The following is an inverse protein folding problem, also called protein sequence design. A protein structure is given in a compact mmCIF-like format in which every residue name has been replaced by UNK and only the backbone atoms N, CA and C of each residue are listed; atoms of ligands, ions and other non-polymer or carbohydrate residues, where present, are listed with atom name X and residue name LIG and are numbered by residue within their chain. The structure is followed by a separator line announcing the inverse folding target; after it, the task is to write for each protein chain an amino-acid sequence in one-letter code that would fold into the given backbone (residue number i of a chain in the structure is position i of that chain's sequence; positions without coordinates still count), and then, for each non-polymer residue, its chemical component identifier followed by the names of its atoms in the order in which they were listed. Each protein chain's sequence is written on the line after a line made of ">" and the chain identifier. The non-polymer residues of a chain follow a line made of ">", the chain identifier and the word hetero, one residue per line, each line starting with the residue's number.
data_IF_482438827601
#
_entry.id   IF_482438827601
#
_cell.length_a   1.000
_cell.length_b   1.000
_cell.length_c   1.000
_cell.angle_alpha   90.00
_cell.angle_beta   90.00
_cell.angle_gamma   90.00
#
_symmetry.space_group_name_H-M   'P 1'
#
loop_
_entity.id
_entity.type
_entity.pdbx_description
1 polymer ?
#
# COMPACT_ATOMS: atom_id res chain seq x y z
N UNK A 1 -29.50 -7.80 -0.14
CA UNK A 1 -29.06 -8.17 1.21
C UNK A 1 -27.28 -8.20 1.08
N UNK A 2 -27.12 -7.04 0.44
CA UNK A 2 -25.91 -6.31 0.63
C UNK A 2 -24.96 -5.39 1.01
N UNK A 3 -25.58 -4.65 2.15
CA UNK A 3 -25.57 -3.12 2.99
C UNK A 3 -24.56 -3.64 4.08
N UNK A 4 -24.42 -4.98 3.95
CA UNK A 4 -23.05 -5.60 5.80
C UNK A 4 -22.01 -5.79 5.57
N UNK A 5 -21.50 -6.08 4.21
CA UNK A 5 -20.28 -6.05 3.55
C UNK A 5 -19.82 -5.15 3.64
N UNK A 6 -20.20 -4.11 2.75
CA UNK A 6 -19.99 -2.56 2.35
C UNK A 6 -19.30 -2.27 3.55
N UNK A 7 -19.45 -2.18 4.87
CA UNK A 7 -19.78 -1.22 6.02
C UNK A 7 -18.09 -2.02 6.45
N UNK A 8 -17.79 -3.34 6.25
CA UNK A 8 -16.52 -3.78 6.62
C UNK A 8 -15.36 -3.81 6.10
N UNK A 9 -15.59 -3.27 4.67
CA UNK A 9 -14.23 -3.08 3.80
C UNK A 9 -13.49 -1.83 3.79
N UNK A 10 -14.88 -0.53 4.09
CA UNK A 10 -14.05 0.81 4.19
C UNK A 10 -13.91 1.27 5.56
N UNK A 11 -14.91 0.88 6.30
CA UNK A 11 -13.79 1.35 7.92
C UNK A 11 -13.12 0.48 8.49
N UNK A 12 -12.95 -0.75 8.50
CA UNK A 12 -11.66 -1.52 8.83
C UNK A 12 -10.51 -0.80 8.26
N UNK A 13 -10.21 -0.37 6.51
CA UNK A 13 -9.37 0.26 6.02
C UNK A 13 -8.57 1.49 6.16
N UNK A 14 -8.94 2.24 7.58
CA UNK A 14 -8.28 3.34 8.32
C UNK A 14 -8.33 2.59 9.77
N UNK A 15 -9.34 2.21 10.76
CA UNK A 15 -8.86 1.76 11.63
C UNK A 15 -7.95 0.96 11.68
N UNK A 16 -8.16 -0.19 11.16
CA UNK A 16 -6.86 -1.24 11.42
C UNK A 16 -5.63 -0.65 11.28
N UNK A 17 -5.53 0.34 10.22
CA UNK A 17 -4.04 1.10 9.97
C UNK A 17 -3.76 2.02 11.66
N UNK A 18 -4.91 2.48 11.73
CA UNK A 18 -4.56 3.27 13.40
C UNK A 18 -4.33 2.71 14.53
N UNK A 19 -5.37 1.31 14.90
CA UNK A 19 -5.35 1.06 16.17
C UNK A 19 -3.70 -0.27 16.15
N UNK A 20 -3.23 -0.78 14.98
CA UNK A 20 -1.95 -1.52 14.74
C UNK A 20 -0.82 -0.48 15.14
N UNK A 21 -0.75 0.53 14.50
CA UNK A 21 0.26 1.68 14.68
C UNK A 21 0.67 1.58 16.20
N UNK A 22 0.09 1.05 17.10
CA UNK A 22 0.37 1.09 18.65
C UNK A 22 1.61 0.87 18.92
N UNK A 23 2.47 -0.35 18.69
CA UNK A 23 3.36 -1.02 18.73
C UNK A 23 4.91 -0.74 18.14
N UNK A 24 4.82 -0.79 16.93
CA UNK A 24 5.81 -0.71 15.91
C UNK A 24 6.35 1.20 16.04
N UNK A 25 7.32 1.16 16.79
CA UNK A 25 7.66 2.93 16.95
C UNK A 25 8.07 3.51 15.61
N UNK A 26 8.35 3.06 14.41
CA UNK A 26 9.18 3.16 12.99
C UNK A 26 7.90 3.93 12.58
N UNK A 27 6.71 2.89 12.79
CA UNK A 27 5.60 3.49 12.49
C UNK A 27 4.44 4.35 12.79
N UNK A 28 4.76 4.65 14.05
CA UNK A 28 4.22 5.78 14.82
C UNK A 28 5.72 6.51 14.57
N UNK A 29 6.56 7.37 14.25
CA UNK A 29 7.53 7.94 14.17
C UNK A 29 7.17 8.49 12.44
N UNK A 30 6.80 7.84 11.39
CA UNK A 30 6.22 8.20 10.07
C UNK A 30 5.11 8.74 10.01
N UNK A 31 4.11 8.10 11.01
CA UNK A 31 2.45 8.75 10.74
C UNK A 31 2.57 10.16 12.13
N UNK A 32 3.52 10.51 12.57
CA UNK A 32 3.51 12.01 13.15
C UNK A 32 4.53 12.71 11.92
N UNK A 33 5.01 12.22 11.09
CA UNK A 33 5.88 12.98 9.98
C UNK A 33 4.30 13.41 9.27
N UNK A 34 3.71 12.34 8.88
CA UNK A 34 2.42 12.46 8.01
C UNK A 34 1.24 13.53 8.15
N UNK A 35 1.05 13.09 10.00
CA UNK A 35 0.40 14.27 10.39
C UNK A 35 1.16 15.44 10.51
N UNK A 36 1.96 15.69 10.28
CA UNK A 36 2.60 17.09 10.09
C UNK A 36 2.79 17.45 9.03
N UNK A 37 2.51 16.96 8.22
CA UNK A 37 2.81 17.22 6.63
C UNK A 37 3.44 16.78 5.42
N UNK A 38 4.86 16.43 6.87
CA UNK A 38 5.78 16.00 5.73
C UNK A 38 5.76 14.44 5.58
N UNK A 39 5.28 14.58 4.47
CA UNK A 39 4.91 13.00 3.52
C UNK A 39 6.57 12.38 2.92
N UNK A 40 7.83 13.32 2.71
CA UNK A 40 8.95 12.87 2.24
C UNK A 40 9.63 12.23 3.58
N UNK A 41 9.79 12.69 4.98
CA UNK A 41 9.90 12.37 6.05
C UNK A 41 9.80 11.07 6.65
N UNK A 42 8.18 11.30 6.72
CA UNK A 42 7.62 9.66 6.81
C UNK A 42 7.90 8.87 5.53
N UNK A 43 8.28 8.63 4.33
CA UNK A 43 9.04 7.67 3.95
C UNK A 43 10.24 7.17 3.72
N UNK A 44 10.75 8.30 4.33
CA UNK A 44 12.13 8.39 4.96
C UNK A 44 12.31 7.41 5.83
N UNK A 45 11.71 7.92 6.74
CA UNK A 45 11.55 6.82 8.15
C UNK A 45 11.58 5.31 8.15
N UNK A 46 10.53 4.95 6.98
CA UNK A 46 10.08 4.08 6.75
C UNK A 46 11.31 3.15 6.26
N UNK A 47 12.06 3.95 5.16
CA UNK A 47 12.94 3.16 4.02
C UNK A 47 14.53 2.88 4.88
N UNK A 48 14.54 4.12 5.91
CA UNK A 48 15.68 3.95 6.73
C UNK A 48 15.86 2.66 7.76
N UNK A 49 14.33 2.31 8.01
CA UNK A 49 14.34 1.34 9.03
C UNK A 49 14.46 -0.39 7.92
N UNK A 50 14.41 -0.09 6.82
CA UNK A 50 14.54 -1.18 5.89
C UNK A 50 13.40 -2.01 5.47
N UNK A 51 11.95 -0.84 5.72
CA UNK A 51 10.52 -0.90 5.71
C UNK A 51 10.42 -1.02 4.45
N UNK A 52 10.52 -1.45 3.42
CA UNK A 52 10.48 -1.43 1.69
C UNK A 52 8.83 -1.44 1.50
N UNK A 53 8.34 -2.24 2.20
CA UNK A 53 6.81 -3.00 1.67
C UNK A 53 6.39 -2.12 2.35
N UNK A 54 6.40 -1.67 3.73
CA UNK A 54 5.51 -0.31 4.62
C UNK A 54 5.39 0.94 3.34
N UNK A 55 6.97 1.56 3.50
CA UNK A 55 6.80 2.34 2.12
C UNK A 55 6.46 2.33 1.30
N UNK A 56 6.58 1.48 -0.05
CA UNK A 56 5.60 1.47 -0.74
C UNK A 56 3.97 1.51 -0.59
N UNK A 57 3.32 0.83 0.89
CA UNK A 57 1.94 0.22 0.97
C UNK A 57 1.44 1.97 1.46
N UNK A 58 2.59 2.92 2.29
CA UNK A 58 2.51 3.99 2.60
C UNK A 58 1.81 5.10 1.57
N UNK A 59 3.03 5.11 0.33
CA UNK A 59 2.44 5.90 -0.77
C UNK A 59 1.67 5.21 -1.71
N UNK A 60 0.68 3.71 -1.67
CA UNK A 60 -0.29 3.51 -2.18
C UNK A 60 -1.51 3.85 -1.42
N UNK A 61 -1.61 4.21 -0.09
CA UNK A 61 -2.64 4.42 0.72
C UNK A 61 -2.84 6.14 0.66
N UNK A 62 -1.55 6.79 0.93
CA UNK A 62 -1.90 7.97 0.54
C UNK A 62 -2.08 8.45 -1.08
N UNK A 63 -2.15 7.54 -2.08
CA UNK A 63 -2.73 7.86 -3.37
C UNK A 63 -1.71 8.18 -4.31
N UNK A 64 -0.34 8.28 -3.77
CA UNK A 64 0.75 8.60 -4.47
C UNK A 64 1.67 7.25 -5.31
N UNK A 65 0.57 6.81 -6.11
CA UNK A 65 0.89 5.88 -7.08
C UNK A 65 2.43 5.87 -7.99
N UNK A 66 2.24 7.12 -8.12
CA UNK A 66 3.58 7.06 -9.43
C UNK A 66 5.03 6.97 -8.32
N UNK A 67 4.96 7.27 -6.62
CA UNK A 67 5.95 6.66 -6.10
C UNK A 67 6.13 5.52 -5.63
N UNK A 68 4.61 5.14 -5.55
CA UNK A 68 5.06 3.24 -5.35
C UNK A 68 5.39 2.84 -6.40
N UNK A 69 5.32 2.82 -7.25
CA UNK A 69 5.89 2.25 -8.36
C UNK A 69 7.15 2.50 -8.94
N UNK A 70 7.47 3.80 -8.32
CA UNK A 70 9.19 3.65 -8.38
C UNK A 70 9.67 3.10 -7.40
N UNK A 71 9.38 2.77 -6.13
CA UNK A 71 9.81 2.29 -5.26
C UNK A 71 9.97 0.97 -5.48
N UNK A 72 9.01 0.11 -6.04
CA UNK A 72 8.67 -1.24 -6.19
C UNK A 72 9.87 -1.60 -7.25
N UNK A 73 10.23 -0.48 -8.39
CA UNK A 73 10.92 -1.03 -9.36
C UNK A 73 12.28 -0.66 -9.24
N UNK A 74 12.25 0.33 -8.36
CA UNK A 74 13.75 0.33 -7.67
C UNK A 74 14.94 -0.51 -6.53
N UNK A 75 13.57 -1.17 -6.07
CA UNK A 75 13.89 -2.07 -4.83
C UNK A 75 14.02 -3.86 -5.54
N UNK A 76 13.57 -3.59 -6.78
CA UNK A 76 12.97 -5.12 -7.59
C UNK A 76 12.07 -5.91 -6.47
N UNK A 77 11.03 -5.40 -6.24
CA UNK A 77 9.91 -6.23 -4.98
C UNK A 77 8.57 -5.46 -4.97
N UNK A 78 7.86 -6.30 -4.92
CA UNK A 78 6.33 -5.83 -4.75
C UNK A 78 5.84 -5.31 -5.75
N UNK A 79 6.03 -5.21 -6.78
CA UNK A 79 5.97 -4.85 -8.38
C UNK A 79 4.63 -5.37 -8.61
N UNK A 80 3.99 -6.70 -8.23
CA UNK A 80 2.94 -7.43 -8.96
C UNK A 80 1.96 -6.82 -7.54
N UNK A 81 2.26 -6.56 -6.38
CA UNK A 81 1.17 -6.13 -5.59
C UNK A 81 0.84 -4.54 -5.39
N UNK A 82 1.56 -3.82 -5.49
CA UNK A 82 1.40 -2.25 -6.31
C UNK A 82 0.20 -2.30 -7.55
N UNK A 83 0.62 -2.87 -8.89
CA UNK A 83 -0.26 -3.41 -10.01
C UNK A 83 -1.23 -3.66 -9.51
N UNK A 84 -1.49 -4.77 -8.71
CA UNK A 84 -2.77 -5.23 -8.26
C UNK A 84 -3.85 -4.05 -7.15
N UNK A 85 -2.98 -3.81 -6.64
CA UNK A 85 -3.88 -2.58 -5.61
C UNK A 85 -3.89 -1.30 -6.85
N UNK A 86 -3.22 -0.84 -7.54
CA UNK A 86 -3.77 -0.19 -8.53
C UNK A 86 -5.12 -0.53 -9.00
N UNK A 87 -5.16 -1.99 -10.00
CA UNK A 87 -5.99 -2.02 -10.62
C UNK A 87 -7.48 -2.54 -9.62
N UNK A 88 -7.37 -2.94 -8.69
CA UNK A 88 -8.82 -2.75 -7.20
C UNK A 88 -9.15 -1.37 -7.40
N UNK A 89 -8.20 -0.26 -7.30
CA UNK A 89 -8.91 0.63 -7.06
C UNK A 89 -9.44 1.52 -8.31
N UNK A 90 -8.69 1.48 -9.28
CA UNK A 90 -9.43 1.43 -10.75
C UNK A 90 -11.17 0.61 -10.97
N UNK A 91 -10.75 -0.33 -10.53
CA UNK A 91 -11.98 -1.21 -10.58
C UNK A 91 -12.87 -1.00 -9.92
N UNK A 92 -12.69 -0.55 -8.46
CA UNK A 92 -13.87 -0.29 -7.59
C UNK A 92 -14.70 1.22 -7.94
N UNK A 93 -13.77 2.13 -8.29
CA UNK A 93 -14.39 3.25 -9.01
C UNK A 93 -14.40 3.22 -10.83
N UNK A 94 -14.94 2.28 -11.03
CA UNK A 94 -15.19 1.56 -12.34
C UNK A 94 -14.53 2.74 -13.40
N UNK A 95 -13.40 2.37 -13.39
CA UNK A 95 -12.45 3.36 -14.22
C UNK A 95 -11.26 3.06 -14.97
N UNK A 96 -10.70 3.50 -16.14
CA UNK A 96 -9.61 2.54 -16.87
C UNK A 96 -8.56 3.41 -16.90
N UNK A 97 -7.24 2.75 -16.62
CA UNK A 97 -5.94 2.81 -16.37
C UNK A 97 -5.80 4.19 -17.31
N UNK A 98 -5.36 5.02 -17.17
CA UNK A 98 -4.75 6.58 -18.17
C UNK A 98 -3.27 6.48 -17.58
N UNK A 99 -2.49 6.03 -16.41
CA UNK A 99 -1.02 6.60 -16.44
C UNK A 99 -0.42 5.90 -16.90
N UNK A 100 0.22 6.73 -17.81
CA UNK A 100 1.41 6.05 -18.99
C UNK A 100 2.20 4.68 -18.57
N UNK A 101 3.11 5.08 -17.05
CA UNK A 101 3.77 4.37 -16.51
C UNK A 101 3.05 3.03 -16.02
N UNK A 102 1.95 2.65 -15.81
CA UNK A 102 1.36 1.92 -15.31
C UNK A 102 0.47 1.23 -16.99
N UNK A 103 -0.22 1.86 -17.95
CA UNK A 103 -0.25 1.45 -19.42
C UNK A 103 0.92 -0.17 -19.77
N UNK A 104 1.35 0.05 -19.13
CA UNK A 104 2.99 -1.00 -19.88
C UNK A 104 2.78 -2.41 -19.09
N UNK A 105 2.23 -2.20 -17.85
CA UNK A 105 1.79 -3.64 -17.07
C UNK A 105 0.27 -4.20 -17.31
N UNK A 106 -0.26 -3.09 -18.47
CA UNK A 106 -1.98 -3.35 -17.88
C UNK A 106 -2.05 -5.57 -18.38
N UNK A 107 -1.34 -5.75 -19.68
CA UNK A 107 -1.08 -6.78 -20.22
C UNK A 107 -0.57 -7.93 -18.71
N UNK A 108 -0.05 -7.22 -18.33
CA UNK A 108 0.78 -8.31 -17.01
C UNK A 108 -0.45 -9.44 -16.38
N UNK A 109 -0.84 -10.71 -16.80
CA UNK A 109 -1.13 -11.50 -15.61
C UNK A 109 -0.73 -11.50 -14.24
N UNK A 110 -1.61 -11.31 -13.34
CA UNK A 110 -1.28 -11.48 -11.87
C UNK A 110 -1.74 -12.23 -11.36
N UNK A 111 -1.02 -13.58 -10.26
CA UNK A 111 -1.56 -14.48 -9.61
C UNK A 111 -1.78 -13.83 -8.65
N UNK A 112 -3.07 -13.41 -7.87
CA UNK A 112 -3.73 -12.49 -6.98
C UNK A 112 -3.28 -13.36 -6.05
N UNK A 113 -3.98 -14.25 -5.53
CA UNK A 113 -3.58 -15.70 -4.95
C UNK A 113 -2.19 -15.54 -4.03
N UNK A 114 -1.13 -15.25 -5.26
CA UNK A 114 0.33 -15.49 -5.13
C UNK A 114 0.28 -13.57 -3.88
N UNK A 115 0.18 -12.61 -4.91
CA UNK A 115 0.16 -11.51 -3.75
C UNK A 115 -0.72 -11.06 -2.84
N UNK A 116 -1.48 -12.02 -2.66
CA UNK A 116 -2.37 -11.67 -0.77
C UNK A 116 -1.83 -12.80 -0.08
N UNK A 117 -1.31 -13.44 -0.33
CA UNK A 117 -0.36 -14.55 0.73
C UNK A 117 0.96 -13.63 0.85
N UNK A 118 1.74 -13.06 -0.06
CA UNK A 118 2.52 -11.90 0.19
C UNK A 118 2.56 -10.57 1.25
N UNK A 119 0.93 -10.24 0.74
CA UNK A 119 0.97 -9.15 1.68
C UNK A 119 0.23 -9.96 3.24
N UNK A 120 0.04 -10.74 3.29
CA UNK A 120 -0.09 -11.75 4.50
C UNK A 120 0.95 -11.98 5.56
N UNK A 121 1.92 -12.44 5.15
CA UNK A 121 3.28 -12.85 4.88
C UNK A 121 4.19 -11.58 5.58
N UNK A 122 3.82 -10.34 4.92
CA UNK A 122 4.77 -9.37 5.07
C UNK A 122 3.65 -8.40 6.11
N UNK A 123 2.79 -8.29 6.36
CA UNK A 123 2.23 -7.77 7.57
C UNK A 123 1.83 -9.03 8.89
N UNK A 124 2.17 -10.14 9.25
CA UNK A 124 2.65 -11.45 10.26
C UNK A 124 4.01 -10.56 10.50
N UNK A 125 5.12 -10.45 9.83
CA UNK A 125 6.69 -10.27 10.39
C UNK A 125 6.53 -8.78 10.94
N UNK A 126 5.25 -7.74 10.90
CA UNK A 126 5.25 -6.51 11.46
C UNK A 126 4.84 -6.86 12.79
N UNK A 127 4.30 -7.81 13.61
CA UNK A 127 3.66 -8.61 14.47
C UNK A 127 4.25 -9.48 14.88
N UNK A 128 5.66 -9.68 15.13
CA UNK A 128 6.69 -10.42 15.42
C UNK A 128 7.87 -9.72 16.60
#
# INVERSE_FOLDING_TARGET
>A
MTHVIFHRIFYNFNFNFLSQTISDRTVQESSLALLSGKILEAESILLRNGSTFKAIMFNVHIHNWSRALELAIKHKKYLNTVIYKRRNYLDFYKKEETNDKYLKYSNIEIDNEEVLREIEIENEKQHS
#
